data_IF_895047255651
#
_entry.id   IF_895047255651
#
_cell.length_a   1.000
_cell.length_b   1.000
_cell.length_c   1.000
_cell.angle_alpha   90.00
_cell.angle_beta   90.00
_cell.angle_gamma   90.00
#
_symmetry.space_group_name_H-M   'P 1'
#
loop_
_entity.id
_entity.type
_entity.pdbx_description
1 polymer ?
#
# COMPACT_ATOMS: atom_id res chain seq x y z
N UNK A 1 -1.07 -3.16 16.24
CA UNK A 1 -1.79 -4.77 16.33
C UNK A 1 -3.11 -4.49 17.08
N UNK A 2 -3.16 -3.93 17.86
CA UNK A 2 -4.11 -3.91 19.19
C UNK A 2 -5.69 -3.80 18.18
N UNK A 3 -6.22 -3.51 17.43
CA UNK A 3 -7.15 -3.98 16.72
C UNK A 3 -7.56 -5.08 15.98
N UNK A 4 -6.22 -5.84 15.70
CA UNK A 4 -6.42 -7.32 15.34
C UNK A 4 -6.98 -8.34 16.57
N UNK A 5 -5.84 -8.06 17.64
CA UNK A 5 -5.85 -8.77 19.00
C UNK A 5 -6.71 -8.50 19.33
N UNK A 6 -7.76 -7.54 19.12
CA UNK A 6 -9.26 -7.51 20.10
C UNK A 6 -10.28 -8.61 18.75
N UNK A 7 -9.67 -8.49 17.89
CA UNK A 7 -11.05 -9.88 17.31
C UNK A 7 -10.60 -10.97 17.28
N UNK A 8 -9.80 -11.19 18.09
CA UNK A 8 -9.47 -12.90 18.27
C UNK A 8 -10.97 -13.70 18.48
N UNK A 9 -11.40 -14.69 18.26
CA UNK A 9 -12.30 -15.56 18.37
C UNK A 9 -13.62 -15.09 17.95
N UNK A 10 -13.81 -13.48 17.00
CA UNK A 10 -14.49 -12.63 16.26
C UNK A 10 -15.40 -13.52 15.49
N UNK A 11 -15.22 -14.53 14.42
CA UNK A 11 -15.30 -15.68 13.39
C UNK A 11 -14.44 -16.60 13.41
N UNK A 12 -15.02 -17.76 13.23
CA UNK A 12 -14.05 -18.92 12.36
C UNK A 12 -13.73 -19.37 11.53
N UNK A 13 -13.45 -18.05 10.31
CA UNK A 13 -12.87 -18.52 8.78
C UNK A 13 -12.27 -16.56 9.20
N UNK A 14 -12.91 -15.75 9.11
CA UNK A 14 -12.53 -14.49 9.21
C UNK A 14 -11.94 -13.85 9.64
N UNK A 15 -10.90 -12.22 9.77
CA UNK A 15 -10.65 -12.04 10.79
C UNK A 15 -11.39 -10.89 11.19
N UNK A 16 -12.00 -10.41 10.25
CA UNK A 16 -13.54 -9.23 10.68
C UNK A 16 -14.68 -10.08 10.90
N UNK A 17 -15.15 -11.19 10.24
CA UNK A 17 -16.29 -12.14 9.89
C UNK A 17 -17.18 -10.84 8.49
N UNK A 18 -16.57 -10.00 7.50
CA UNK A 18 -16.84 -9.41 6.98
C UNK A 18 -16.69 -9.79 5.43
N UNK A 19 -17.95 -9.72 4.36
CA UNK A 19 -17.62 -9.77 3.07
C UNK A 19 -17.05 -8.38 2.12
N UNK A 20 -16.74 -9.05 1.28
CA UNK A 20 -15.84 -7.59 0.34
C UNK A 20 -17.49 -6.80 -0.01
N UNK A 21 -18.35 -6.84 0.18
CA UNK A 21 -19.60 -6.72 -0.31
C UNK A 21 -20.03 -5.31 1.11
N UNK A 22 -20.59 -6.06 2.14
CA UNK A 22 -20.87 -5.54 3.25
C UNK A 22 -20.05 -4.33 3.75
N UNK A 23 -18.14 -4.86 3.14
CA UNK A 23 -17.47 -3.62 3.81
C UNK A 23 -17.42 -2.34 2.55
N UNK A 24 -17.62 -2.53 1.75
CA UNK A 24 -17.70 -1.89 0.53
C UNK A 24 -19.11 -0.65 1.48
N UNK A 25 -20.13 -1.16 1.43
CA UNK A 25 -21.34 -1.02 1.98
C UNK A 25 -21.11 0.07 3.03
N UNK A 26 -20.48 -0.30 4.21
CA UNK A 26 -20.35 0.43 5.31
C UNK A 26 -18.92 1.21 5.29
N UNK A 27 -18.44 1.23 4.40
CA UNK A 27 -17.02 2.33 3.74
C UNK A 27 -17.63 3.50 3.25
N UNK A 28 -18.79 3.15 2.25
CA UNK A 28 -19.71 4.21 2.23
C UNK A 28 -20.27 4.95 2.94
N UNK A 29 -21.23 4.40 4.20
CA UNK A 29 -21.69 4.83 4.90
C UNK A 29 -21.06 6.08 5.84
N UNK A 30 -19.85 5.43 6.30
CA UNK A 30 -19.21 6.26 7.22
C UNK A 30 -18.21 7.16 6.38
N UNK A 31 -17.79 6.81 4.96
CA UNK A 31 -17.22 8.07 4.16
C UNK A 31 -18.61 8.91 4.07
N UNK A 32 -19.91 8.82 3.92
CA UNK A 32 -20.96 9.98 3.61
C UNK A 32 -21.19 10.81 5.29
N UNK A 33 -20.73 9.66 6.44
CA UNK A 33 -20.78 10.29 7.37
C UNK A 33 -19.92 11.39 7.82
N UNK A 34 -18.84 11.37 7.39
CA UNK A 34 -17.75 11.90 7.24
C UNK A 34 -18.18 13.24 6.43
N UNK A 35 -18.76 13.72 6.17
CA UNK A 35 -19.01 14.57 4.71
C UNK A 35 -17.73 14.21 3.64
N UNK A 36 -17.24 13.22 3.18
CA UNK A 36 -16.44 12.75 2.15
C UNK A 36 -17.07 12.27 1.01
N UNK A 37 -16.37 12.22 -0.09
CA UNK A 37 -17.29 12.22 -1.97
C UNK A 37 -16.79 11.97 -2.52
N UNK A 38 -16.62 10.76 -3.83
CA UNK A 38 -15.85 11.41 -4.89
C UNK A 38 -15.15 9.99 -4.90
N UNK A 39 -14.48 8.77 -3.75
CA UNK A 39 -14.05 7.93 -3.70
C UNK A 39 -14.86 6.70 -3.19
N UNK A 40 -14.26 5.60 -3.63
CA UNK A 40 -14.55 4.29 -2.94
C UNK A 40 -13.58 3.72 -1.56
N UNK A 41 -13.82 2.25 -1.35
CA UNK A 41 -13.07 1.09 -0.90
C UNK A 41 -11.52 1.09 -1.84
N UNK A 42 -11.75 1.03 -2.72
CA UNK A 42 -10.87 0.39 -3.60
C UNK A 42 -9.89 1.74 -3.76
N UNK A 43 -9.86 2.75 -3.78
CA UNK A 43 -9.47 4.23 -3.72
C UNK A 43 -8.11 4.16 -2.73
N UNK A 44 -8.40 3.64 -1.42
CA UNK A 44 -7.39 3.38 -0.50
C UNK A 44 -6.32 2.08 -0.34
N UNK A 45 -6.80 1.61 -1.75
CA UNK A 45 -5.20 0.45 -1.90
C UNK A 45 -4.68 1.43 -3.13
N UNK A 46 -5.25 1.79 -4.20
CA UNK A 46 -4.50 3.14 -5.11
C UNK A 46 -3.60 4.11 -4.70
N UNK A 47 -4.44 5.08 -3.09
CA UNK A 47 -3.74 5.81 -2.18
C UNK A 47 -2.14 4.83 -1.25
N UNK A 48 -2.58 3.60 -1.14
CA UNK A 48 -1.27 3.66 -0.61
C UNK A 48 -0.29 2.84 -1.24
N UNK A 49 -0.51 2.34 -2.39
CA UNK A 49 0.23 2.08 -3.69
C UNK A 49 1.33 3.33 -4.03
N UNK A 50 0.43 4.19 -4.09
CA UNK A 50 0.91 5.88 -5.01
C UNK A 50 2.31 6.10 -3.45
N UNK A 51 1.64 5.81 -1.88
CA UNK A 51 2.68 6.48 -1.12
C UNK A 51 3.74 5.61 -1.01
N UNK A 52 3.24 4.02 -0.97
CA UNK A 52 4.24 3.72 -0.33
C UNK A 52 5.60 2.95 -1.91
N UNK A 53 5.11 3.39 -3.43
CA UNK A 53 5.98 3.74 -4.19
C UNK A 53 6.82 4.58 -4.35
N UNK A 54 6.88 5.74 -3.35
CA UNK A 54 7.73 7.07 -2.91
C UNK A 54 9.03 5.66 -2.21
N UNK A 55 9.18 4.66 -1.32
CA UNK A 55 9.31 4.29 -0.31
C UNK A 55 10.11 2.86 -0.41
N UNK A 56 9.78 2.33 -1.74
CA UNK A 56 10.05 0.35 -2.23
C UNK A 56 10.17 0.72 -3.32
N UNK A 57 11.48 -0.36 -3.89
CA UNK A 57 11.39 -0.76 -5.46
C UNK A 57 10.22 -1.28 -5.90
N UNK A 58 10.47 -1.08 -7.35
CA UNK A 58 9.33 -1.09 -7.91
C UNK A 58 8.97 -2.98 -7.69
N UNK A 59 9.92 -3.87 -7.56
CA UNK A 59 9.49 -5.33 -7.73
C UNK A 59 9.02 -5.87 -5.76
N UNK A 60 9.51 -4.87 -4.41
CA UNK A 60 9.08 -4.69 -3.51
C UNK A 60 7.76 -4.20 -3.39
N UNK A 61 7.23 -3.18 -3.96
CA UNK A 61 5.82 -3.18 -4.49
C UNK A 61 4.94 -4.03 -4.60
N UNK A 62 5.54 -4.86 -5.66
CA UNK A 62 4.63 -5.42 -6.40
C UNK A 62 4.22 -7.05 -5.42
N UNK A 63 5.60 -7.57 -4.66
CA UNK A 63 5.29 -8.41 -3.72
C UNK A 63 4.45 -8.19 -2.68
N UNK A 64 4.63 -7.00 -2.02
CA UNK A 64 3.68 -6.41 -0.84
C UNK A 64 2.34 -6.14 -1.36
N UNK A 65 2.16 -5.57 -2.32
CA UNK A 65 0.56 -5.64 -3.45
C UNK A 65 0.24 -6.99 -4.15
N UNK A 66 0.64 -8.38 -3.98
CA UNK A 66 0.22 -8.96 -4.42
C UNK A 66 0.13 -9.11 -6.25
N UNK A 67 1.04 -8.08 -7.16
CA UNK A 67 0.91 -8.17 -8.41
C UNK A 67 1.98 -9.21 -9.17
N UNK A 68 1.25 -9.99 -10.08
CA UNK A 68 2.29 -10.73 -10.92
C UNK A 68 3.35 -9.97 -11.86
N UNK A 69 2.18 -8.72 -12.40
CA UNK A 69 2.99 -8.13 -13.75
C UNK A 69 3.62 -6.76 -12.77
N UNK A 70 4.81 -6.25 -12.72
CA UNK A 70 5.63 -5.06 -12.22
C UNK A 70 5.02 -3.86 -13.58
N UNK A 71 4.23 -4.13 -14.58
CA UNK A 71 3.55 -2.61 -14.95
C UNK A 71 2.81 -2.25 -14.21
N UNK A 72 1.56 -3.28 -13.54
CA UNK A 72 0.92 -2.04 -12.71
C UNK A 72 1.72 -1.23 -11.40
N UNK A 73 3.08 -2.07 -11.21
CA UNK A 73 3.87 -1.04 -10.04
C UNK A 73 4.43 0.49 -11.02
N UNK A 74 4.61 0.42 -12.24
CA UNK A 74 5.19 1.72 -13.02
C UNK A 74 4.30 2.79 -12.35
N UNK A 75 2.65 2.71 -12.56
CA UNK A 75 1.96 4.09 -12.92
C UNK A 75 1.98 4.55 -11.41
N UNK A 76 2.15 3.90 -10.06
CA UNK A 76 2.72 4.92 -8.96
C UNK A 76 4.33 4.50 -9.01
N UNK A 77 5.38 4.46 -9.16
CA UNK A 77 6.51 4.05 -9.43
C UNK A 77 7.26 5.38 -10.28
N UNK A 78 7.16 6.52 -9.75
CA UNK A 78 7.63 7.78 -10.60
C UNK A 78 8.87 8.58 -10.02
N UNK A 79 10.27 7.69 -9.51
CA UNK A 79 11.24 8.41 -9.20
C UNK A 79 11.79 9.69 -9.97
N UNK A 80 12.15 10.83 -9.33
CA UNK A 80 13.36 11.97 -10.26
C UNK A 80 14.54 11.04 -10.15
N UNK A 81 15.33 11.65 -11.48
CA UNK A 81 16.61 11.33 -11.62
C UNK A 81 17.70 11.27 -10.55
N UNK A 82 17.17 12.57 -9.75
CA UNK A 82 18.20 12.56 -8.48
C UNK A 82 17.92 12.02 -7.34
N UNK A 83 16.51 11.34 -7.06
CA UNK A 83 16.10 10.60 -5.76
C UNK A 83 16.59 9.09 -6.38
N UNK A 84 16.87 8.44 -7.59
CA UNK A 84 17.80 7.15 -8.12
C UNK A 84 19.35 7.43 -8.35
N UNK A 85 19.47 8.50 -8.56
CA UNK A 85 21.48 9.39 -8.69
C UNK A 85 21.62 9.05 -6.50
N UNK A 86 21.03 9.56 -6.03
CA UNK A 86 21.31 9.55 -4.33
C UNK A 86 21.00 7.70 -3.67
N UNK A 87 20.28 6.89 -4.84
CA UNK A 87 20.45 5.84 -4.14
C UNK A 87 21.72 4.56 -4.56
N UNK A 88 21.88 5.41 -6.52
CA UNK A 88 23.19 4.95 -6.49
C UNK A 88 24.73 4.89 -5.68
N UNK A 89 24.70 6.26 -5.63
CA UNK A 89 25.70 7.64 -4.72
C UNK A 89 25.60 6.39 -3.19
N UNK A 90 24.57 6.37 -2.33
CA UNK A 90 24.39 5.50 -1.07
C UNK A 90 24.59 4.08 -1.30
N UNK A 91 24.62 2.92 -2.69
CA UNK A 91 24.88 1.99 -2.26
C UNK A 91 26.53 1.61 -2.90
N UNK A 92 26.87 2.61 -3.27
CA UNK A 92 28.47 2.78 -3.90
C UNK A 92 29.27 2.48 -2.66
N UNK A 93 30.08 0.76 -2.88
CA UNK A 93 31.35 0.51 -1.38
C UNK A 93 32.10 1.94 -1.28
N UNK A 94 31.84 2.13 0.25
CA UNK A 94 32.76 3.29 0.49
C UNK A 94 34.31 3.07 -0.22
N UNK A 95 34.69 3.91 -0.80
CA UNK A 95 36.25 3.95 -1.34
C UNK A 95 36.88 3.08 -0.17
N UNK A 96 37.46 2.00 -0.01
CA UNK A 96 38.69 1.75 1.40
C UNK A 96 39.69 2.78 0.52
N UNK A 97 40.58 3.25 1.62
CA UNK A 97 41.67 4.06 1.19
C UNK A 97 43.00 3.35 1.62
N UNK A 98 43.29 2.87 0.32
CA UNK A 98 44.44 2.23 -0.11
C UNK A 98 45.90 3.99 0.06
#
# INVERSE_FOLDING_TARGET
>A
MRTIERMRGYDETLVFGLKSQSLDAMFRKYRNRAGLVGFTFHDSRHTAATRLAQHLHVLDLCKMFGWTNTTRALVYYNPTAVAIGKRITAAAPTRSSR
#
